data_IF_467312403699
#
_entry.id   IF_467312403699
#
_cell.length_a   1.000
_cell.length_b   1.000
_cell.length_c   1.000
_cell.angle_alpha   90.00
_cell.angle_beta   90.00
_cell.angle_gamma   90.00
#
_symmetry.space_group_name_H-M   'P 1'
#
loop_
_entity.id
_entity.type
_entity.pdbx_description
1 polymer ?
#
# COMPACT_ATOMS: atom_id res chain seq x y z
N UNK A 1 -16.46 16.81 -22.53
CA UNK A 1 -16.03 15.03 -22.35
C UNK A 1 -14.86 15.32 -21.58
N UNK A 2 -14.43 14.76 -20.42
CA UNK A 2 -13.88 14.78 -19.56
C UNK A 2 -12.77 13.29 -19.66
N UNK A 3 -11.27 13.72 -20.16
CA UNK A 3 -10.42 12.91 -20.01
C UNK A 3 -9.94 11.79 -18.72
N UNK A 4 -9.50 10.50 -18.76
CA UNK A 4 -9.99 9.87 -18.41
C UNK A 4 -8.77 10.60 -17.12
N UNK A 5 -9.14 10.77 -16.11
CA UNK A 5 -7.90 11.59 -14.94
C UNK A 5 -6.73 10.54 -14.61
N UNK A 6 -5.37 10.63 -14.98
CA UNK A 6 -4.89 9.32 -14.51
C UNK A 6 -4.68 8.89 -13.59
N UNK A 7 -5.08 7.14 -13.51
CA UNK A 7 -4.92 6.53 -12.22
C UNK A 7 -3.90 6.80 -11.80
N UNK A 8 -3.98 7.33 -10.61
CA UNK A 8 -2.90 7.68 -8.82
C UNK A 8 -2.27 6.45 -9.52
N UNK A 9 -1.30 6.51 -8.74
CA UNK A 9 -0.29 5.01 -8.03
C UNK A 9 -0.29 5.01 -6.83
N UNK A 10 -0.86 3.62 -6.05
CA UNK A 10 -0.46 3.26 -5.26
C UNK A 10 0.32 1.75 -4.51
N UNK A 11 1.54 2.28 -4.14
CA UNK A 11 2.71 1.71 -3.64
C UNK A 11 2.01 0.95 -2.27
N UNK A 12 1.77 -0.38 -1.63
CA UNK A 12 1.40 -0.55 -0.65
C UNK A 12 2.86 -1.75 -0.19
N UNK A 13 3.63 -1.62 1.01
CA UNK A 13 4.26 -2.64 1.56
C UNK A 13 3.75 -3.31 2.67
N UNK A 14 3.42 -4.21 2.89
CA UNK A 14 3.32 -5.27 4.09
C UNK A 14 4.31 -5.50 4.72
N UNK A 15 4.67 -5.39 6.23
CA UNK A 15 5.55 -5.89 7.25
C UNK A 15 4.82 -6.77 8.18
N UNK A 16 4.35 -8.54 8.38
CA UNK A 16 3.35 -8.73 9.45
C UNK A 16 3.40 -10.10 8.94
N UNK A 17 1.98 -10.52 9.43
CA UNK A 17 1.37 -11.52 8.84
C UNK A 17 0.54 -11.36 7.83
N UNK A 18 -0.26 -12.60 7.56
CA UNK A 18 -1.23 -12.83 6.87
C UNK A 18 -2.66 -11.92 7.15
N UNK A 19 -2.61 -11.29 8.09
CA UNK A 19 -3.44 -10.50 8.47
C UNK A 19 -3.07 -8.77 7.58
N UNK A 20 -1.68 -8.75 7.57
CA UNK A 20 -1.74 -7.25 7.14
C UNK A 20 -1.69 -7.93 5.44
N UNK A 21 -1.52 -8.41 5.13
CA UNK A 21 -1.80 -8.59 3.79
C UNK A 21 -3.09 -8.86 3.27
N UNK A 22 -4.40 -9.24 3.90
CA UNK A 22 -5.46 -9.44 4.01
C UNK A 22 -5.96 -7.54 3.82
N UNK A 23 -5.32 -7.23 5.02
CA UNK A 23 -5.50 -5.58 5.09
C UNK A 23 -5.26 -4.65 3.84
N UNK A 24 -4.07 -5.10 4.04
CA UNK A 24 -3.29 -4.06 2.36
C UNK A 24 -4.39 -4.69 0.83
N UNK A 25 -5.06 -6.13 0.75
CA UNK A 25 -5.53 -5.99 -0.31
C UNK A 25 -7.12 -5.10 0.01
N UNK A 26 -7.97 -5.15 0.97
CA UNK A 26 -8.74 -3.94 1.15
C UNK A 26 -8.39 -2.48 1.78
N UNK A 27 -6.97 -2.19 1.80
CA UNK A 27 -6.38 -0.89 1.42
C UNK A 27 -6.78 -0.40 0.27
N UNK A 28 -6.41 -1.46 -0.54
CA UNK A 28 -6.16 -0.78 -2.13
C UNK A 28 -7.82 -0.97 -2.70
N UNK A 29 -8.41 -1.85 -2.12
CA UNK A 29 -10.57 -1.84 -2.99
C UNK A 29 -10.63 -0.45 -2.28
N UNK A 30 -10.75 -0.16 -0.94
CA UNK A 30 -11.31 1.34 -0.40
C UNK A 30 -10.62 2.56 -1.11
N UNK A 31 -9.08 2.43 -1.66
CA UNK A 31 -8.64 3.37 -2.45
C UNK A 31 -9.07 3.45 -4.16
N UNK A 32 -9.19 2.51 -4.69
CA UNK A 32 -9.68 2.34 -6.31
C UNK A 32 -10.91 3.05 -6.44
N UNK A 33 -11.73 3.28 -5.58
CA UNK A 33 -13.02 4.57 -6.11
C UNK A 33 -12.47 5.85 -6.33
N UNK A 34 -11.50 6.07 -5.40
CA UNK A 34 -10.92 7.19 -5.21
C UNK A 34 -9.69 7.66 -6.31
N UNK A 35 -9.76 6.46 -7.55
CA UNK A 35 -8.81 6.65 -8.67
C UNK A 35 -7.78 5.96 -8.78
N UNK A 36 -7.06 5.46 -7.16
CA UNK A 36 -5.91 4.64 -6.93
C UNK A 36 -5.74 2.86 -7.78
N UNK A 37 -4.76 2.98 -8.25
CA UNK A 37 -4.29 1.53 -8.75
C UNK A 37 -2.98 1.43 -8.51
N UNK A 38 -3.02 0.05 -7.95
CA UNK A 38 -1.44 -1.00 -7.06
C UNK A 38 -0.24 -0.67 -8.65
N UNK A 39 0.52 -0.58 -7.53
CA UNK A 39 2.26 -0.29 -8.13
C UNK A 39 3.30 -1.55 -7.63
N UNK A 40 3.78 -1.78 -8.68
CA UNK A 40 4.86 -2.79 -7.91
C UNK A 40 5.87 -2.37 -7.08
N UNK A 41 5.96 -0.66 -7.74
CA UNK A 41 7.14 -0.41 -7.39
C UNK A 41 7.00 1.15 -6.56
N UNK A 42 7.59 1.71 -5.25
CA UNK A 42 7.32 2.96 -4.76
C UNK A 42 7.43 4.38 -5.90
N UNK A 43 8.41 4.07 -6.69
CA UNK A 43 9.34 4.92 -7.97
C UNK A 43 7.86 5.22 -8.56
N UNK A 44 7.61 7.11 -8.30
CA UNK A 44 6.61 7.61 -9.05
C UNK A 44 5.22 6.89 -8.26
N UNK A 45 5.13 5.99 -7.63
CA UNK A 45 3.64 6.05 -6.56
C UNK A 45 3.37 7.41 -5.83
N UNK A 46 2.06 8.11 -6.52
CA UNK A 46 1.34 9.13 -5.57
C UNK A 46 0.94 9.15 -4.20
N UNK A 47 0.95 7.58 -3.92
CA UNK A 47 0.50 7.45 -2.33
C UNK A 47 1.40 6.12 -1.71
N UNK A 48 1.95 6.15 -1.04
CA UNK A 48 2.85 4.98 -0.44
C UNK A 48 2.54 4.03 1.51
N UNK A 49 1.97 2.97 1.17
CA UNK A 49 1.29 2.64 2.59
C UNK A 49 2.58 1.48 3.27
N UNK A 50 3.30 1.73 4.00
CA UNK A 50 4.05 0.84 5.15
C UNK A 50 2.83 0.04 5.71
N UNK A 51 2.18 -0.83 5.62
CA UNK A 51 1.78 -1.68 6.51
C UNK A 51 2.05 -2.81 7.02
N UNK A 52 2.70 -1.65 8.89
CA UNK A 52 3.12 -2.91 9.71
C UNK A 52 2.55 -3.31 11.23
N UNK A 53 2.48 -4.43 11.70
CA UNK A 53 2.07 -5.06 12.56
C UNK A 53 2.93 -4.66 13.73
N UNK A 54 1.90 -3.69 14.74
CA UNK A 54 3.04 -3.49 16.66
C UNK A 54 2.67 -4.63 17.24
N UNK A 55 2.43 -5.55 17.13
CA UNK A 55 1.97 -6.42 18.11
C UNK A 55 2.75 -7.34 18.39
N UNK A 56 4.03 -7.70 17.38
CA UNK A 56 4.78 -8.10 17.52
C UNK A 56 6.91 -7.25 17.21
N UNK A 57 6.90 -7.38 18.20
CA UNK A 57 8.67 -6.83 18.77
C UNK A 57 9.36 -7.48 17.66
N UNK A 58 9.54 -8.09 16.71
CA UNK A 58 10.13 -7.75 15.62
C UNK A 58 10.11 -7.42 14.18
N UNK A 59 9.95 -6.20 14.51
CA UNK A 59 9.07 -5.93 13.63
C UNK A 59 10.10 -4.69 13.10
N UNK A 60 11.03 -4.26 13.64
CA UNK A 60 11.76 -3.23 13.93
C UNK A 60 13.25 -3.19 13.46
N UNK A 61 13.40 -4.56 13.12
CA UNK A 61 14.54 -4.82 12.68
C UNK A 61 15.20 -4.68 10.90
N UNK A 62 13.90 -4.85 10.29
CA UNK A 62 13.60 -4.85 9.05
C UNK A 62 13.48 -3.58 8.05
N UNK A 63 13.00 -2.27 9.13
CA UNK A 63 13.25 -0.97 8.61
C UNK A 63 14.41 -0.19 8.39
N UNK A 64 15.67 -0.74 9.14
CA UNK A 64 16.66 -0.15 9.23
C UNK A 64 17.37 -0.79 8.33
N UNK A 65 17.28 -1.96 7.06
CA UNK A 65 17.95 -2.82 6.23
C UNK A 65 17.84 -2.65 4.64
#
# INVERSE_FOLDING_TARGET
MTSPAAQKRLFIKSYGCQMNVYDSERMADVLAPLGYGLTDAPEGADLVVLNTCHIREKATEKTYS
#
